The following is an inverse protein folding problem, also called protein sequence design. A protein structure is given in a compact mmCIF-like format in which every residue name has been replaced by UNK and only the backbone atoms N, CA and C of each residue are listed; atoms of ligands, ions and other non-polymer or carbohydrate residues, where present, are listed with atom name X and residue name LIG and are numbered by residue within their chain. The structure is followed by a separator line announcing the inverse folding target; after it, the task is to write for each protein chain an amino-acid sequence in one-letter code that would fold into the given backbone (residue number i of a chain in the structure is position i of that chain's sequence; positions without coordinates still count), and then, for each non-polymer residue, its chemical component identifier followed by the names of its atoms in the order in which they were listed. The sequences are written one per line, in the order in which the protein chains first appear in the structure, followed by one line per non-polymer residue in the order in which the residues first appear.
data_IF_005760498513
#
_entry.id   IF_005760498513
#
_cell.length_a   1.000
_cell.length_b   1.000
_cell.length_c   1.000
_cell.angle_alpha   90.00
_cell.angle_beta   90.00
_cell.angle_gamma   90.00
#
_symmetry.space_group_name_H-M   'P 1'
#
loop_
_entity.id
_entity.type
_entity.pdbx_description
1 polymer ?
#
# COMPACT_ATOMS: atom_id res chain seq x y z
N UNK A 1 -18.68 -9.10 20.14
CA UNK A 1 -17.71 -9.83 19.80
C UNK A 1 -17.15 -10.61 21.26
N UNK A 2 -17.70 -12.04 21.30
CA UNK A 2 -17.46 -12.61 22.98
C UNK A 2 -15.66 -12.28 23.12
N UNK A 3 -14.76 -12.34 22.40
CA UNK A 3 -13.37 -11.62 22.16
C UNK A 3 -13.01 -10.49 23.16
N UNK A 4 -13.54 -9.66 22.71
CA UNK A 4 -13.81 -7.68 23.38
C UNK A 4 -14.53 -7.85 24.89
N UNK A 5 -15.54 -8.79 25.27
CA UNK A 5 -16.06 -8.58 26.52
C UNK A 5 -15.26 -9.21 27.44
N UNK A 6 -14.51 -10.81 27.09
CA UNK A 6 -13.63 -11.22 27.58
C UNK A 6 -12.33 -10.37 28.33
N UNK A 7 -12.11 -9.72 26.46
CA UNK A 7 -10.37 -9.16 26.83
C UNK A 7 -10.50 -7.58 28.03
N UNK A 8 -11.91 -7.11 28.03
CA UNK A 8 -12.20 -6.14 28.67
C UNK A 8 -12.70 -6.57 30.48
N UNK A 9 -13.38 -7.69 30.42
CA UNK A 9 -13.19 -7.96 31.69
C UNK A 9 -11.64 -8.55 32.34
N UNK A 10 -10.60 -9.21 31.56
CA UNK A 10 -9.29 -9.78 31.89
C UNK A 10 -8.52 -8.25 32.50
N UNK A 11 -8.96 -7.56 31.13
CA UNK A 11 -8.17 -5.93 31.58
C UNK A 11 -8.33 -5.38 32.90
N UNK A 12 -9.44 -5.48 33.24
CA UNK A 12 -9.94 -5.25 35.01
C UNK A 12 -9.16 -5.80 35.76
N UNK A 13 -8.68 -7.28 35.84
CA UNK A 13 -8.43 -7.80 36.67
C UNK A 13 -6.36 -7.42 36.58
N UNK A 14 -6.11 -6.86 35.31
CA UNK A 14 -4.57 -7.27 35.45
C UNK A 14 -4.30 -5.71 35.54
N UNK A 15 -2.80 -5.73 35.80
CA UNK A 15 -1.99 -4.66 36.54
C UNK A 15 -1.99 -4.08 34.73
N UNK A 16 -2.34 -2.55 35.01
CA UNK A 16 -2.34 -1.52 33.76
C UNK A 16 -1.07 -1.52 32.77
N UNK A 17 0.19 -1.78 33.62
CA UNK A 17 1.85 -1.46 33.34
C UNK A 17 2.10 -2.81 33.19
N UNK A 18 1.56 -4.18 33.38
CA UNK A 18 2.12 -5.72 33.12
C UNK A 18 2.23 -5.65 31.06
N UNK A 19 2.81 -6.41 30.63
CA UNK A 19 3.06 -6.89 29.65
C UNK A 19 1.35 -7.36 28.94
N UNK A 20 0.64 -7.78 30.12
CA UNK A 20 -0.63 -8.71 29.53
C UNK A 20 -1.99 -7.31 29.77
N UNK A 21 -1.59 -6.66 30.69
CA UNK A 21 -2.84 -5.31 30.46
C UNK A 21 -2.17 -4.22 29.38
N UNK A 22 -0.48 -4.27 28.99
CA UNK A 22 -1.14 -3.45 27.96
C UNK A 22 -1.54 -4.12 26.29
N UNK A 23 -1.20 -5.81 26.42
CA UNK A 23 -1.78 -6.29 25.20
C UNK A 23 -3.80 -5.86 25.50
N UNK A 24 -4.08 -6.20 26.42
CA UNK A 24 -5.39 -6.08 26.68
C UNK A 24 -5.96 -4.60 26.57
N UNK A 25 -5.64 -4.01 26.71
CA UNK A 25 -5.64 -2.51 26.70
C UNK A 25 -5.61 -1.87 24.88
N UNK A 26 -4.54 -2.53 24.23
CA UNK A 26 -4.20 -2.10 22.73
C UNK A 26 -5.19 -3.20 22.45
N UNK A 27 -5.52 -4.26 22.35
CA UNK A 27 -6.35 -4.91 21.69
C UNK A 27 -7.85 -3.76 22.22
N UNK A 28 -8.24 -3.40 22.85
CA UNK A 28 -9.36 -3.14 23.32
C UNK A 28 -9.55 -1.49 22.21
N UNK A 29 -8.43 -0.83 22.43
CA UNK A 29 -8.24 0.26 22.38
C UNK A 29 -8.73 0.74 20.70
N UNK A 30 -8.22 -0.58 19.82
CA UNK A 30 -8.45 -1.20 18.38
C UNK A 30 -9.57 -1.63 17.77
N UNK A 31 -10.24 -1.72 18.80
CA UNK A 31 -11.33 -3.05 18.71
C UNK A 31 -12.63 -2.44 17.24
N UNK A 32 -12.79 -0.94 17.24
CA UNK A 32 -13.17 -0.71 15.95
C UNK A 32 -12.60 -1.04 14.48
N UNK A 33 -11.14 -0.74 14.66
CA UNK A 33 -10.36 -0.87 13.31
C UNK A 33 -9.79 -2.50 13.26
N UNK A 34 -10.04 -3.29 14.57
CA UNK A 34 -10.17 -4.70 14.07
C UNK A 34 -11.32 -5.55 14.15
N UNK A 35 -12.55 -4.80 13.88
CA UNK A 35 -13.44 -5.45 13.77
C UNK A 35 -13.69 -4.72 12.33
N UNK A 36 -13.46 -3.78 11.46
CA UNK A 36 -13.65 -3.73 10.02
C UNK A 36 -12.78 -4.48 9.27
N UNK A 37 -11.84 -5.21 10.12
CA UNK A 37 -11.18 -6.59 8.95
C UNK A 37 -12.04 -7.72 9.25
N UNK A 38 -12.64 -7.72 10.30
CA UNK A 38 -13.88 -8.95 9.99
C UNK A 38 -15.18 -8.66 9.04
N UNK A 39 -15.40 -7.18 8.93
CA UNK A 39 -16.13 -7.12 8.07
C UNK A 39 -15.93 -7.24 6.68
N UNK A 40 -14.77 -6.70 5.91
CA UNK A 40 -14.25 -6.62 4.60
C UNK A 40 -12.96 -7.63 4.36
N UNK A 41 -13.55 -8.66 4.17
CA UNK A 41 -12.71 -9.98 3.43
C UNK A 41 -11.87 -9.60 2.28
N UNK A 42 -11.55 -8.74 1.72
CA UNK A 42 -10.53 -7.91 0.81
C UNK A 42 -9.57 -7.71 1.57
N UNK A 43 -9.68 -7.23 3.17
CA UNK A 43 -8.63 -6.43 4.11
C UNK A 43 -7.35 -7.63 4.55
N UNK A 44 -6.47 -7.44 3.97
CA UNK A 44 -5.06 -8.69 4.22
C UNK A 44 -4.69 -8.40 5.59
N UNK A 45 -4.82 -9.81 6.44
CA UNK A 45 -3.90 -9.59 7.97
C UNK A 45 -2.41 -9.11 8.11
N UNK A 46 -1.57 -8.50 6.80
CA UNK A 46 -0.65 -8.39 6.77
C UNK A 46 0.01 -7.11 6.04
N UNK A 47 0.70 -6.27 6.49
CA UNK A 47 1.29 -5.59 5.72
C UNK A 47 2.30 -6.02 5.13
N UNK A 48 2.32 -7.34 4.64
CA UNK A 48 3.31 -7.97 3.81
C UNK A 48 3.47 -7.30 2.29
N UNK A 49 1.88 -6.66 1.78
CA UNK A 49 2.06 -6.38 0.21
C UNK A 49 2.70 -5.08 0.35
N UNK A 50 2.36 -4.08 1.18
CA UNK A 50 2.99 -2.75 1.65
C UNK A 50 4.07 -2.75 1.31
N UNK A 51 4.86 -3.33 2.37
CA UNK A 51 6.12 -3.71 2.74
C UNK A 51 6.97 -4.15 1.09
N UNK A 52 6.32 -5.20 0.42
CA UNK A 52 6.66 -5.95 -0.63
C UNK A 52 6.88 -4.41 -1.63
N UNK A 53 6.01 -3.94 -1.52
CA UNK A 53 5.65 -2.41 -2.57
C UNK A 53 6.55 -1.55 -2.62
N UNK A 54 7.29 -1.43 -1.33
CA UNK A 54 7.81 -0.13 -0.60
C UNK A 54 9.67 -0.64 -0.86
N UNK A 55 9.69 -2.02 -0.96
CA UNK A 55 11.17 -2.81 -0.76
C UNK A 55 11.81 -2.75 -1.93
N UNK A 56 11.34 -2.56 -3.47
CA UNK A 56 12.55 -1.96 -4.49
C UNK A 56 12.91 -0.81 -4.48
N UNK A 57 12.00 0.36 -4.07
CA UNK A 57 12.36 1.61 -3.79
C UNK A 57 13.63 1.76 -3.01
N UNK A 58 13.26 0.98 -1.57
CA UNK A 58 14.52 1.04 -0.01
C UNK A 58 15.86 0.89 -0.92
N UNK A 59 15.43 -0.41 -1.55
CA UNK A 59 16.79 -1.10 -2.00
C UNK A 59 17.41 0.03 -3.27
N UNK A 60 16.34 0.44 -3.82
CA UNK A 60 17.09 1.40 -5.34
C UNK A 60 17.82 2.37 -4.51
N UNK A 61 17.13 2.72 -3.21
CA UNK A 61 18.24 4.20 -2.85
C UNK A 61 19.56 4.17 -2.46
N UNK A 62 20.14 2.81 -2.13
CA UNK A 62 21.02 2.18 -1.67
C UNK A 62 22.50 2.61 -2.64
N UNK A 63 21.68 2.20 -3.68
CA UNK A 63 22.51 2.50 -5.41
C UNK A 63 22.40 3.74 -5.53
N UNK A 64 21.34 4.65 -5.39
CA UNK A 64 21.32 5.78 -5.89
C UNK A 64 21.52 6.32 -4.68
N UNK A 65 22.61 7.07 -4.64
CA UNK A 65 22.50 8.18 -3.56
C UNK A 65 22.13 9.63 -4.04
N UNK A 66 21.08 9.88 -4.68
CA UNK A 66 21.58 10.78 -5.31
C UNK A 66 20.11 11.59 -5.58
N UNK A 67 19.50 11.32 -4.25
CA UNK A 67 18.08 12.28 -3.92
C UNK A 67 18.80 13.58 -3.22
N UNK A 68 20.05 14.30 -3.44
CA UNK A 68 20.59 15.50 -2.28
C UNK A 68 19.32 16.37 -1.98
N UNK A 69 18.22 16.52 -2.83
CA UNK A 69 17.47 17.32 -2.78
C UNK A 69 15.57 16.69 -2.51
N UNK A 70 15.07 17.54 -1.24
CA UNK A 70 13.46 16.91 -0.95
C UNK A 70 12.79 16.78 -2.34
N UNK A 71 12.94 17.94 -3.26
CA UNK A 71 12.41 17.93 -4.54
C UNK A 71 12.68 16.71 -5.21
N UNK A 72 14.08 16.18 -5.59
CA UNK A 72 14.50 15.08 -6.12
C UNK A 72 13.90 13.77 -5.75
N UNK A 73 13.44 13.84 -4.24
CA UNK A 73 13.47 12.43 -3.22
C UNK A 73 12.01 11.97 -3.82
N UNK A 74 11.05 13.32 -3.91
CA UNK A 74 9.73 13.20 -3.50
C UNK A 74 9.18 12.84 -5.54
N UNK A 75 9.61 13.53 -6.15
CA UNK A 75 9.98 13.00 -7.72
C UNK A 75 10.32 11.31 -7.77
N UNK A 76 11.15 10.60 -7.00
CA UNK A 76 11.30 9.71 -7.56
C UNK A 76 10.74 8.91 -6.57
N UNK A 77 10.02 9.18 -5.36
CA UNK A 77 9.39 8.62 -4.82
C UNK A 77 7.72 8.24 -5.72
N UNK A 78 7.32 9.22 -6.56
CA UNK A 78 5.90 9.37 -7.30
C UNK A 78 6.04 8.27 -8.10
N UNK A 79 7.53 8.64 -9.05
CA UNK A 79 7.87 7.34 -10.24
C UNK A 79 7.64 6.15 -10.20
N UNK A 80 8.13 5.98 -8.62
CA UNK A 80 8.10 4.63 -7.83
C UNK A 80 6.62 4.03 -7.57
N UNK A 81 6.11 4.54 -7.34
CA UNK A 81 4.33 4.95 -6.56
C UNK A 81 4.00 4.04 -7.91
N UNK A 82 3.60 5.11 -8.99
CA UNK A 82 3.48 4.76 -10.44
C UNK A 82 4.18 3.61 -10.95
N UNK A 83 5.39 2.98 -11.07
CA UNK A 83 5.95 2.01 -11.41
C UNK A 83 5.62 0.98 -10.54
N UNK A 84 5.10 0.75 -9.46
CA UNK A 84 4.66 -0.74 -8.34
C UNK A 84 3.49 -0.61 -8.70
N UNK A 85 2.39 0.95 -9.19
CA UNK A 85 1.41 0.21 -9.30
C UNK A 85 0.92 -0.35 -11.06
N UNK A 86 1.84 -0.28 -11.74
CA UNK A 86 1.55 -0.41 -12.92
C UNK A 86 1.92 -2.29 -12.85
N UNK A 87 2.22 -2.31 -12.29
CA UNK A 87 3.08 -4.03 -11.60
C UNK A 87 1.82 -4.79 -11.22
N UNK A 88 1.30 -4.03 -10.01
CA UNK A 88 0.68 -4.44 -9.44
C UNK A 88 -1.05 -4.77 -9.82
N UNK A 89 -1.20 -3.49 -10.84
CA UNK A 89 -2.04 -4.34 -12.15
C UNK A 89 -2.32 -4.55 -13.21
N UNK A 90 -0.75 -5.61 -13.92
CA UNK A 90 -0.40 -6.67 -14.65
C UNK A 90 -0.14 -5.78 -15.77
N UNK A 91 0.34 -4.36 -16.01
CA UNK A 91 0.94 -4.17 -16.69
C UNK A 91 2.49 -3.93 -16.64
N UNK A 92 2.71 -3.70 -18.26
CA UNK A 92 4.52 -3.72 -18.41
C UNK A 92 4.73 -1.89 -17.69
N UNK A 93 5.86 -2.08 -16.75
CA UNK A 93 5.85 -0.85 -16.16
C UNK A 93 6.56 -0.06 -17.29
N UNK A 94 7.45 -0.01 -17.98
CA UNK A 94 8.23 -0.06 -18.76
C UNK A 94 7.01 0.71 -20.14
N UNK A 95 6.73 0.30 -20.97
CA UNK A 95 5.74 0.38 -21.54
C UNK A 95 5.01 1.56 -21.58
N UNK A 96 4.15 1.03 -20.19
CA UNK A 96 2.99 2.03 -19.43
C UNK A 96 3.89 3.31 -19.15
N UNK A 97 4.86 3.24 -19.07
CA UNK A 97 5.68 4.82 -18.49
C UNK A 97 5.52 5.78 -19.49
N UNK A 98 6.02 4.96 -20.67
CA UNK A 98 6.26 6.06 -22.22
C UNK A 98 4.84 6.37 -22.68
N UNK A 99 3.83 5.25 -22.74
CA UNK A 99 2.85 5.31 -22.98
C UNK A 99 2.34 6.64 -21.69
N UNK A 100 1.88 6.70 -20.50
CA UNK A 100 1.76 7.97 -19.77
C UNK A 100 2.24 9.21 -20.23
N UNK A 101 3.73 9.30 -19.99
CA UNK A 101 4.14 10.42 -20.30
C UNK A 101 3.68 11.16 -22.10
N UNK A 102 3.42 10.12 -22.56
CA UNK A 102 2.92 10.67 -24.08
C UNK A 102 1.68 11.76 -23.77
N UNK A 103 0.74 10.40 -23.55
CA UNK A 103 -0.81 10.99 -22.76
C UNK A 103 -0.50 12.24 -22.15
N UNK A 104 0.07 12.17 -21.18
CA UNK A 104 -0.16 13.48 -20.40
C UNK A 104 0.05 14.97 -21.01
N UNK A 105 1.25 14.80 -22.18
CA UNK A 105 1.80 15.72 -23.03
C UNK A 105 0.64 16.02 -24.12
N UNK A 106 -0.29 15.47 -24.19
CA UNK A 106 -1.31 15.26 -25.34
C UNK A 106 -2.57 16.27 -24.02
N UNK A 107 -2.35 16.14 -23.05
CA UNK A 107 -3.66 16.74 -22.32
C UNK A 107 -4.57 16.14 -22.34
N UNK A 108 -4.49 14.80 -22.42
CA UNK A 108 -5.57 13.60 -21.94
C UNK A 108 -6.21 13.64 -20.66
N UNK A 109 -7.06 13.26 -20.17
CA UNK A 109 -7.74 12.77 -18.43
C UNK A 109 -7.21 11.83 -18.44
N UNK A 110 -6.81 12.55 -17.09
CA UNK A 110 -5.27 11.73 -16.24
C UNK A 110 -6.49 10.39 -15.45
N UNK A 111 -7.92 10.93 -15.07
CA UNK A 111 -8.68 9.53 -15.14
C UNK A 111 -8.71 8.33 -15.76
N UNK A 112 -8.79 8.65 -16.87
CA UNK A 112 -8.45 7.58 -18.32
C UNK A 112 -6.88 7.24 -18.19
N UNK A 113 -5.94 7.56 -17.80
CA UNK A 113 -4.25 7.08 -17.61
C UNK A 113 -4.10 6.51 -16.42
N UNK A 114 -4.89 6.05 -15.46
CA UNK A 114 -4.70 5.64 -14.45
C UNK A 114 -4.66 4.01 -14.61
N UNK A 115 -3.46 3.56 -13.76
CA UNK A 115 -3.13 2.07 -14.09
C UNK A 115 -4.27 1.26 -13.86
N UNK A 116 -4.88 1.30 -13.10
CA UNK A 116 -6.60 0.68 -13.23
C UNK A 116 -7.82 0.94 -13.90
N UNK A 117 -7.16 1.74 -15.20
CA UNK A 117 -8.31 2.04 -16.00
C UNK A 117 -8.69 1.21 -16.90
N UNK A 118 -10.20 1.40 -17.79
CA UNK A 118 -10.31 -0.07 -18.51
C UNK A 118 -10.40 0.60 -19.92
N UNK A 119 -9.68 1.83 -19.94
CA UNK A 119 -9.57 2.25 -20.94
C UNK A 119 -7.95 2.38 -21.42
N UNK A 120 -7.18 1.42 -20.93
CA UNK A 120 -6.21 1.31 -21.01
C UNK A 120 -5.83 0.76 -22.37
N UNK A 121 -4.69 0.56 -23.41
CA UNK A 121 -4.17 -0.14 -24.31
C UNK A 121 -3.98 -1.59 -23.89
N UNK A 122 -4.55 -2.63 -24.34
CA UNK A 122 -4.17 -4.04 -24.58
C UNK A 122 -2.72 -4.45 -24.27
N UNK A 123 -1.96 -3.77 -25.09
CA UNK A 123 -0.59 -4.03 -25.31
C UNK A 123 0.23 -3.81 -24.28
N UNK A 124 -0.10 -2.35 -23.25
CA UNK A 124 0.62 -2.96 -22.17
C UNK A 124 0.24 -3.69 -21.03
N UNK A 125 -0.71 -4.54 -21.03
CA UNK A 125 -0.81 -5.44 -20.42
C UNK A 125 0.37 -6.58 -20.34
N UNK A 126 0.37 -7.21 -19.31
CA UNK A 126 0.87 -8.46 -19.45
C UNK A 126 0.28 -9.53 -20.18
N UNK A 127 0.84 -10.41 -20.97
CA UNK A 127 -0.30 -11.41 -21.23
C UNK A 127 -0.36 -12.38 -20.26
N UNK A 128 -1.30 -13.02 -19.69
CA UNK A 128 -1.49 -13.97 -18.68
C UNK A 128 -1.46 -15.44 -19.11
N UNK A 129 -0.30 -16.00 -18.38
CA UNK A 129 0.05 -16.97 -18.94
C UNK A 129 -0.71 -18.42 -18.46
#
# INVERSE_FOLDING_TARGET
SEFFSWAEFEYEKSLPQSLVGKALNYAINQKSTLITFLENPKLELTNNRAERSIKPFVIGRKNWLFCNTPGGANSSAIVYSIIETAKENNLKPYDYLVWLFEKIRSGEDVETLLPWSKDLPENLKLKSV
#
